data_IF_474065114992
#
_entry.id   IF_474065114992
#
_cell.length_a   1.000
_cell.length_b   1.000
_cell.length_c   1.000
_cell.angle_alpha   90.00
_cell.angle_beta   90.00
_cell.angle_gamma   90.00
#
_symmetry.space_group_name_H-M   'P 1'
#
loop_
_entity.id
_entity.type
_entity.pdbx_description
1 polymer ?
#
# COMPACT_ATOMS: atom_id res chain seq x y z
N UNK A 1 27.93 -14.01 -3.90
CA UNK A 1 26.48 -15.59 -3.83
C UNK A 1 25.29 -15.05 -4.59
N UNK A 2 25.07 -15.45 -5.27
CA UNK A 2 24.07 -14.99 -6.40
C UNK A 2 22.94 -14.65 -6.44
N UNK A 3 22.59 -13.23 -6.45
CA UNK A 3 21.51 -12.81 -5.73
C UNK A 3 20.43 -13.35 -6.63
N UNK A 4 20.51 -14.02 -7.90
CA UNK A 4 19.64 -14.52 -8.35
C UNK A 4 19.05 -15.83 -7.93
N UNK A 5 19.96 -16.55 -7.69
CA UNK A 5 20.19 -17.89 -7.08
C UNK A 5 19.25 -17.80 -5.21
N UNK A 6 19.46 -16.41 -4.75
CA UNK A 6 18.22 -16.53 -3.76
C UNK A 6 17.03 -15.95 -4.15
N UNK A 7 16.89 -15.13 -5.18
CA UNK A 7 15.28 -14.81 -6.07
C UNK A 7 14.91 -16.30 -6.08
N UNK A 8 15.45 -17.66 -7.24
CA UNK A 8 14.68 -18.48 -7.55
C UNK A 8 14.70 -19.36 -6.33
N UNK A 9 15.33 -19.33 -5.01
CA UNK A 9 15.09 -19.94 -4.00
C UNK A 9 13.59 -19.52 -3.73
N UNK A 10 13.75 -17.97 -3.12
CA UNK A 10 12.14 -18.01 -2.64
C UNK A 10 11.14 -18.15 -3.33
N UNK A 11 11.16 -17.97 -4.74
CA UNK A 11 10.15 -18.44 -5.90
C UNK A 11 9.62 -19.82 -5.42
N UNK A 12 10.79 -20.53 -5.25
CA UNK A 12 10.57 -22.27 -5.18
C UNK A 12 10.11 -22.58 -3.86
N UNK A 13 10.29 -21.63 -3.11
CA UNK A 13 9.67 -21.67 -1.06
C UNK A 13 8.25 -21.60 -1.80
N UNK A 14 7.92 -20.02 -2.10
CA UNK A 14 6.31 -19.93 -2.18
C UNK A 14 5.56 -20.42 -2.78
N UNK A 15 6.01 -21.33 -4.10
CA UNK A 15 5.26 -22.24 -4.61
C UNK A 15 5.26 -23.51 -3.87
N UNK A 16 5.82 -23.81 -2.72
CA UNK A 16 5.53 -24.97 -2.21
C UNK A 16 4.66 -24.81 -0.98
N UNK A 17 3.04 -25.12 -1.33
CA UNK A 17 2.41 -24.65 0.00
C UNK A 17 1.53 -26.23 -0.12
N UNK A 18 0.59 -26.22 1.20
CA UNK A 18 -0.47 -27.39 1.73
C UNK A 18 -1.50 -26.50 0.90
N UNK A 19 -2.71 -27.80 0.83
CA UNK A 19 -4.13 -27.30 -0.03
C UNK A 19 -5.01 -26.09 0.45
N UNK A 20 -4.57 -26.06 1.92
CA UNK A 20 -5.23 -24.39 2.44
C UNK A 20 -4.41 -23.09 1.77
N UNK A 21 -3.38 -22.72 1.90
CA UNK A 21 -2.26 -22.21 1.35
C UNK A 21 -2.93 -21.69 -0.64
N UNK A 22 -3.19 -22.69 -1.25
CA UNK A 22 -3.21 -21.98 -2.31
C UNK A 22 -4.89 -22.68 -2.54
N UNK A 23 -5.72 -22.48 -1.67
CA UNK A 23 -7.26 -22.24 -2.06
C UNK A 23 -7.27 -20.76 -1.27
N UNK A 24 -6.39 -20.25 -0.25
CA UNK A 24 -6.26 -18.87 0.29
C UNK A 24 -5.79 -18.22 -1.02
N UNK A 25 -4.47 -18.22 -1.67
CA UNK A 25 -3.92 -17.86 -2.85
C UNK A 25 -4.82 -17.36 -4.15
N UNK A 26 -5.59 -18.60 -4.05
CA UNK A 26 -7.14 -18.25 -5.07
C UNK A 26 -8.10 -17.53 -4.63
N UNK A 27 -8.53 -17.71 -3.81
CA UNK A 27 -9.11 -16.82 -3.07
C UNK A 27 -8.82 -15.53 -3.27
N UNK A 28 -8.05 -15.51 -2.66
CA UNK A 28 -7.30 -13.78 -2.83
C UNK A 28 -6.79 -12.96 -4.28
N UNK A 29 -6.72 -13.76 -5.41
CA UNK A 29 -6.56 -13.64 -6.90
C UNK A 29 -7.95 -13.34 -7.39
N UNK A 30 -8.89 -14.05 -7.10
CA UNK A 30 -10.42 -13.45 -7.45
C UNK A 30 -10.71 -12.38 -6.47
N UNK A 31 -10.37 -11.99 -5.30
CA UNK A 31 -10.50 -10.69 -5.06
C UNK A 31 -9.95 -9.36 -5.85
N UNK A 32 -8.99 -9.93 -5.95
CA UNK A 32 -7.55 -8.86 -6.91
C UNK A 32 -8.20 -8.59 -8.28
N UNK A 33 -8.92 -9.61 -8.52
CA UNK A 33 -9.60 -9.45 -9.98
C UNK A 33 -11.15 -9.10 -10.19
N UNK A 34 -11.72 -8.93 -9.18
CA UNK A 34 -12.90 -8.55 -9.10
C UNK A 34 -12.61 -7.55 -8.42
N UNK A 35 -11.68 -6.50 -7.98
CA UNK A 35 -11.85 -5.17 -7.61
C UNK A 35 -10.73 -4.55 -8.81
N UNK A 36 -10.13 -5.23 -9.37
CA UNK A 36 -9.53 -4.72 -10.60
C UNK A 36 -10.74 -4.32 -11.56
N UNK A 37 -11.60 -5.07 -12.06
CA UNK A 37 -12.70 -4.63 -13.11
C UNK A 37 -13.37 -3.90 -12.36
N UNK A 38 -13.86 -3.50 -10.99
CA UNK A 38 -14.47 -2.60 -10.42
C UNK A 38 -13.97 -1.11 -10.64
N UNK A 39 -12.45 -1.42 -10.60
CA UNK A 39 -11.17 -0.19 -10.95
C UNK A 39 -11.39 0.28 -12.15
N UNK A 40 -11.53 -0.40 -13.24
CA UNK A 40 -11.70 -0.32 -14.86
C UNK A 40 -12.75 0.38 -15.30
N UNK A 41 -13.82 -0.34 -14.48
CA UNK A 41 -14.89 0.96 -14.42
C UNK A 41 -15.40 1.89 -13.99
N UNK A 42 -15.09 1.87 -13.08
CA UNK A 42 -14.48 3.46 -12.04
C UNK A 42 -13.39 4.46 -13.44
N UNK A 43 -12.56 4.06 -14.07
CA UNK A 43 -11.62 4.67 -14.79
C UNK A 43 -12.45 5.36 -15.94
N UNK A 44 -13.85 4.64 -16.39
CA UNK A 44 -14.33 5.35 -17.75
C UNK A 44 -15.45 5.81 -17.10
N UNK A 45 -16.27 5.76 -15.93
CA UNK A 45 -16.92 6.31 -15.67
C UNK A 45 -16.43 7.86 -14.94
N UNK A 46 -15.52 7.20 -14.01
CA UNK A 46 -15.10 8.39 -13.47
C UNK A 46 -15.43 8.28 -11.57
N UNK A 47 -15.44 9.24 -10.93
CA UNK A 47 -15.34 8.88 -9.45
C UNK A 47 -16.41 8.73 -9.09
N UNK A 48 -17.39 9.00 -9.88
CA UNK A 48 -19.16 9.22 -9.42
C UNK A 48 -19.48 7.78 -9.63
N UNK A 49 -19.11 7.03 -9.65
CA UNK A 49 -19.28 5.22 -9.10
C UNK A 49 -18.97 4.98 -7.73
N UNK A 50 -18.17 6.02 -7.18
CA UNK A 50 -17.74 5.38 -5.91
C UNK A 50 -18.87 6.29 -4.79
N UNK A 51 -20.10 6.66 -5.20
CA UNK A 51 -20.82 7.64 -4.61
C UNK A 51 -20.46 8.49 -3.66
N UNK A 52 -19.69 9.40 -3.87
CA UNK A 52 -19.16 10.46 -3.26
C UNK A 52 -19.58 11.83 -3.93
N UNK A 53 -19.92 12.40 -3.28
CA UNK A 53 -20.47 13.94 -3.39
C UNK A 53 -19.90 14.98 -3.32
N UNK A 54 -19.47 16.31 -3.27
CA UNK A 54 -19.22 17.51 -2.71
C UNK A 54 -19.24 17.41 -1.48
N UNK A 55 -20.13 17.31 -0.67
CA UNK A 55 -19.87 17.39 0.66
C UNK A 55 -19.38 16.60 1.08
N UNK A 56 -19.25 15.66 0.68
CA UNK A 56 -18.01 14.11 1.13
C UNK A 56 -17.46 13.67 -0.16
N UNK A 57 -16.59 14.47 -0.28
CA UNK A 57 -15.17 14.53 -1.61
C UNK A 57 -14.46 12.78 -1.30
N UNK A 58 -14.15 12.93 0.17
CA UNK A 58 -13.04 11.76 1.13
C UNK A 58 -13.89 10.68 1.55
N UNK A 59 -14.52 9.72 0.52
CA UNK A 59 -14.84 8.30 1.13
C UNK A 59 -13.70 7.73 1.46
N UNK A 60 -14.31 6.15 0.83
CA UNK A 60 -13.25 5.08 1.17
C UNK A 60 -12.04 5.39 0.94
N UNK A 61 -11.66 5.96 0.28
CA UNK A 61 -10.15 5.54 -0.67
C UNK A 61 -9.09 6.30 1.13
N UNK A 62 -9.40 7.81 1.24
CA UNK A 62 -8.68 8.23 2.52
C UNK A 62 -9.40 7.85 3.78
N UNK A 63 -9.94 7.47 4.09
CA UNK A 63 -10.84 6.59 5.11
C UNK A 63 -9.38 5.55 5.12
N UNK A 64 -9.58 4.56 4.18
CA UNK A 64 -8.52 3.25 4.22
C UNK A 64 -7.11 3.74 3.79
N UNK A 65 -7.04 4.55 3.59
CA UNK A 65 -5.22 5.36 3.50
C UNK A 65 -4.65 5.75 4.89
N UNK A 66 -5.36 6.59 5.37
CA UNK A 66 -5.22 7.33 6.80
C UNK A 66 -5.12 6.09 8.11
N UNK A 67 -6.06 4.92 7.75
CA UNK A 67 -6.18 4.32 8.64
C UNK A 67 -4.42 3.42 8.44
N UNK A 68 -4.37 2.84 7.00
CA UNK A 68 -3.06 2.14 6.64
C UNK A 68 -1.64 2.77 7.46
N UNK A 69 -1.80 4.29 6.93
CA UNK A 69 -0.46 4.88 7.84
C UNK A 69 -0.67 4.83 9.26
N UNK A 70 -1.89 4.38 9.74
CA UNK A 70 -1.59 4.24 11.28
C UNK A 70 -1.40 2.78 11.53
N UNK A 71 -1.70 1.81 10.57
CA UNK A 71 -1.25 0.75 10.89
C UNK A 71 0.42 0.14 10.47
N UNK A 72 1.02 1.35 9.58
CA UNK A 72 2.09 1.42 8.97
C UNK A 72 3.15 1.96 10.20
N UNK A 73 2.71 3.01 10.70
CA UNK A 73 3.37 3.55 12.17
C UNK A 73 2.97 2.84 13.45
N UNK A 74 2.36 1.96 13.86
CA UNK A 74 2.00 1.60 14.96
C UNK A 74 3.49 0.07 14.51
N UNK A 75 3.39 -0.65 13.76
CA UNK A 75 4.21 -1.20 12.90
C UNK A 75 5.78 -1.02 13.02
N UNK A 76 6.44 0.18 12.66
CA UNK A 76 7.57 1.06 13.33
C UNK A 76 7.86 0.91 14.30
N UNK A 77 6.76 1.45 14.99
CA UNK A 77 6.95 1.81 16.35
C UNK A 77 7.33 0.02 17.07
N UNK A 78 7.57 -0.97 16.92
CA UNK A 78 7.69 -2.37 17.25
C UNK A 78 9.64 -2.30 16.90
N UNK A 79 10.09 -1.44 16.26
CA UNK A 79 10.99 -1.59 15.72
C UNK A 79 12.20 -0.67 16.40
N UNK A 80 12.03 -0.29 17.03
CA UNK A 80 12.29 0.84 18.20
C UNK A 80 12.92 -0.03 19.69
N UNK A 81 11.54 -0.69 20.14
CA UNK A 81 12.48 -1.99 21.52
C UNK A 81 13.38 -2.97 20.98
N UNK A 82 13.28 -3.55 19.43
CA UNK A 82 14.22 -4.18 19.36
C UNK A 82 15.19 -4.15 18.76
N UNK A 83 15.75 -3.05 18.18
CA UNK A 83 16.83 -2.65 17.66
C UNK A 83 17.70 -1.20 18.61
N UNK A 84 17.14 -0.66 19.40
CA UNK A 84 17.60 0.47 20.31
C UNK A 84 17.80 -0.14 21.59
N UNK A 85 16.74 -1.11 21.91
CA UNK A 85 16.83 -1.61 23.56
C UNK A 85 17.27 -3.61 23.72
N UNK A 86 17.76 -3.49 22.27
CA UNK A 86 18.80 -4.90 21.90
C UNK A 86 17.73 -5.85 22.01
N UNK A 87 16.35 -5.97 22.42
CA UNK A 87 15.59 -7.09 23.30
C UNK A 87 15.23 -7.85 21.82
N UNK A 88 15.86 -9.23 21.94
CA UNK A 88 15.95 -10.29 21.80
C UNK A 88 14.77 -11.01 20.98
N UNK A 89 13.80 -11.20 21.95
CA UNK A 89 12.98 -11.93 21.20
C UNK A 89 11.72 -11.27 20.97
N UNK A 90 11.65 -10.35 20.86
CA UNK A 90 11.18 -9.13 19.89
C UNK A 90 11.34 -8.98 18.21
N UNK A 91 13.03 -9.20 18.36
CA UNK A 91 13.09 -8.73 16.76
C UNK A 91 12.58 -9.77 16.11
N UNK A 92 12.09 -11.33 16.60
CA UNK A 92 11.62 -12.44 15.48
C UNK A 92 10.29 -11.66 15.22
N UNK A 93 9.69 -10.76 16.16
CA UNK A 93 8.00 -10.20 15.70
C UNK A 93 8.47 -9.02 14.70
N UNK A 94 9.47 -7.93 14.90
CA UNK A 94 9.65 -7.59 14.50
C UNK A 94 9.94 -7.41 12.93
N UNK A 95 10.38 -8.57 12.25
CA UNK A 95 10.23 -8.89 10.93
C UNK A 95 8.95 -9.05 10.17
N UNK A 96 7.64 -9.67 10.99
CA UNK A 96 6.80 -9.06 10.42
C UNK A 96 6.04 -8.21 10.43
N UNK A 97 6.39 -7.43 11.20
CA UNK A 97 6.51 -5.80 11.45
C UNK A 97 6.11 -5.42 10.28
N UNK A 98 8.05 -5.33 9.81
CA UNK A 98 8.53 -4.28 8.75
C UNK A 98 7.90 -5.39 7.63
N UNK A 99 7.77 -5.91 7.40
CA UNK A 99 6.87 -6.42 6.10
C UNK A 99 4.88 -5.99 6.01
N UNK A 100 4.24 -5.91 7.34
CA UNK A 100 3.63 -5.45 7.67
C UNK A 100 3.68 -4.04 7.31
N UNK A 101 4.58 -3.72 7.25
CA UNK A 101 5.02 -2.18 7.35
C UNK A 101 4.92 -1.52 5.59
N UNK A 102 5.80 -2.06 5.13
CA UNK A 102 5.99 -2.12 3.61
C UNK A 102 5.12 -2.11 2.92
N UNK A 103 4.15 -3.53 3.22
CA UNK A 103 2.99 -3.80 2.60
C UNK A 103 1.67 -2.52 2.58
N UNK A 104 1.73 -2.11 3.55
CA UNK A 104 0.31 -1.08 4.07
C UNK A 104 1.29 0.24 3.33
N UNK A 105 1.80 0.89 3.24
CA UNK A 105 2.93 1.64 2.39
C UNK A 105 2.45 1.91 1.11
N UNK A 106 2.48 0.61 0.66
CA UNK A 106 2.38 -0.02 -1.22
C UNK A 106 0.74 0.21 -1.20
N UNK A 107 0.03 0.27 -0.05
CA UNK A 107 -1.48 -0.02 -0.28
C UNK A 107 -1.94 1.61 -0.29
N UNK A 108 -1.54 2.41 1.04
CA UNK A 108 -1.08 4.17 0.44
C UNK A 108 -1.07 4.53 -0.17
N UNK A 109 -0.29 4.38 -1.09
CA UNK A 109 0.26 4.71 -2.46
C UNK A 109 -0.46 4.22 -3.62
N UNK A 110 -1.37 2.85 -3.52
CA UNK A 110 -2.24 2.63 -4.30
C UNK A 110 -3.41 3.67 -4.23
N UNK A 111 -3.74 4.00 -2.96
CA UNK A 111 -4.94 4.64 -2.48
C UNK A 111 -4.74 5.58 -3.46
N UNK A 112 -3.96 6.87 -2.98
CA UNK A 112 -3.69 7.94 -3.17
C UNK A 112 -3.81 8.45 -4.99
N UNK A 113 -3.60 7.27 -5.49
CA UNK A 113 -3.48 6.95 -7.22
C UNK A 113 -5.03 6.37 -7.75
N UNK A 114 -5.71 5.58 -7.02
CA UNK A 114 -7.29 5.58 -7.30
C UNK A 114 -8.27 6.60 -7.18
N UNK A 115 -7.60 7.53 -6.15
CA UNK A 115 -8.06 8.74 -5.36
C UNK A 115 -8.79 10.08 -6.26
N UNK A 116 -7.70 10.04 -6.90
CA UNK A 116 -7.13 11.39 -7.87
C UNK A 116 -7.75 10.86 -9.14
N UNK A 117 -8.38 10.42 -9.45
CA UNK A 117 -9.38 9.49 -10.16
C UNK A 117 -8.95 9.38 -11.79
N UNK A 118 -7.62 10.39 -12.50
CA UNK A 118 -7.04 10.33 -13.71
C UNK A 118 -5.56 9.92 -13.18
N UNK A 119 -4.96 8.45 -13.20
CA UNK A 119 -3.43 8.22 -12.80
C UNK A 119 -2.58 8.36 -13.86
N UNK A 120 -3.26 8.89 -15.20
CA UNK A 120 -2.26 9.28 -16.43
C UNK A 120 -1.78 10.91 -15.64
N UNK A 121 -2.61 11.55 -14.97
CA UNK A 121 -2.22 12.36 -14.74
C UNK A 121 -1.20 12.52 -13.42
N UNK A 122 -0.73 11.63 -12.97
CA UNK A 122 -0.10 11.48 -11.50
C UNK A 122 1.49 12.13 -11.67
N UNK A 123 1.81 12.02 -12.51
CA UNK A 123 3.39 12.59 -12.33
C UNK A 123 3.13 14.20 -11.99
N UNK A 124 1.96 14.93 -12.25
CA UNK A 124 2.07 16.36 -11.73
C UNK A 124 2.64 16.73 -10.39
N UNK A 125 1.84 15.43 -9.48
CA UNK A 125 2.32 15.59 -8.15
C UNK A 125 3.47 14.89 -7.95
N UNK A 126 4.60 14.95 -8.73
CA UNK A 126 5.87 14.07 -8.51
C UNK A 126 6.72 15.67 -8.16
N UNK A 127 7.24 15.49 -7.07
CA UNK A 127 8.53 16.75 -6.80
C UNK A 127 9.59 16.60 -8.34
N UNK A 128 9.59 17.92 -8.41
CA UNK A 128 10.78 17.85 -9.97
C UNK A 128 10.40 18.39 -10.91
N UNK A 129 9.26 16.97 -11.47
CA UNK A 129 8.46 17.08 -12.82
C UNK A 129 7.33 17.81 -12.67
N UNK A 130 6.75 17.89 -11.56
CA UNK A 130 5.51 17.69 -11.40
C UNK A 130 4.96 19.72 -11.19
N UNK A 131 3.99 20.24 -10.86
CA UNK A 131 3.47 21.55 -10.75
C UNK A 131 2.48 21.46 -9.06
N UNK A 132 3.80 20.85 -8.80
CA UNK A 132 3.14 20.90 -7.20
C UNK A 132 3.08 21.94 -6.22
N UNK A 133 1.65 22.30 -5.24
CA UNK A 133 1.98 23.34 -4.68
C UNK A 133 2.13 23.41 -2.93
N UNK A 134 3.56 23.05 -3.74
CA UNK A 134 4.25 22.94 -2.23
C UNK A 134 5.16 24.24 -1.59
N UNK A 135 4.83 24.28 -0.23
CA UNK A 135 4.48 23.87 0.89
C UNK A 135 3.36 23.93 1.30
N UNK A 136 2.10 24.62 0.34
CA UNK A 136 0.95 25.09 0.68
C UNK A 136 -0.32 23.96 1.06
N UNK A 137 -0.10 23.17 -0.15
CA UNK A 137 -0.89 22.03 0.21
C UNK A 137 -0.47 20.82 1.11
N UNK A 138 -1.04 20.43 2.10
CA UNK A 138 -1.10 19.51 2.86
C UNK A 138 -0.38 17.79 2.04
N UNK A 139 -1.50 17.64 1.17
CA UNK A 139 -1.32 16.20 0.34
C UNK A 139 0.23 16.06 -0.51
N UNK A 140 0.67 17.61 -0.61
CA UNK A 140 2.07 17.66 -1.37
C UNK A 140 2.81 17.48 -0.17
N UNK A 141 2.90 17.12 1.49
CA UNK A 141 3.68 17.00 2.59
C UNK A 141 3.36 15.38 2.59
N UNK A 142 2.00 14.76 2.27
CA UNK A 142 2.33 13.11 1.90
C UNK A 142 3.28 12.39 1.23
N UNK A 143 3.92 13.14 0.13
CA UNK A 143 4.39 12.51 -0.70
C UNK A 143 5.83 12.74 -0.08
N UNK A 144 6.24 13.50 0.67
CA UNK A 144 7.45 13.57 0.95
C UNK A 144 7.62 12.50 2.16
N UNK A 145 6.60 12.64 3.28
CA UNK A 145 6.58 12.11 4.25
C UNK A 145 6.60 9.90 4.23
N UNK A 146 5.21 9.80 3.43
CA UNK A 146 5.30 8.47 2.89
C UNK A 146 7.08 8.15 2.10
#
# INVERSE_FOLDING_TARGET
MNFLRFLFGCFKIITKGGRIYYSSLFFLLVLIVWGGLGYLDQLQNGLIMTNMRDSVSWGFYIGNFTFLVGVAAAAVMLVIPAYIYDWKPIKEIVIFGEILAICAVIMCLCFIVVDIGNPLRFWHMLPFVGTMNFPYSILSWDFFVL
#
